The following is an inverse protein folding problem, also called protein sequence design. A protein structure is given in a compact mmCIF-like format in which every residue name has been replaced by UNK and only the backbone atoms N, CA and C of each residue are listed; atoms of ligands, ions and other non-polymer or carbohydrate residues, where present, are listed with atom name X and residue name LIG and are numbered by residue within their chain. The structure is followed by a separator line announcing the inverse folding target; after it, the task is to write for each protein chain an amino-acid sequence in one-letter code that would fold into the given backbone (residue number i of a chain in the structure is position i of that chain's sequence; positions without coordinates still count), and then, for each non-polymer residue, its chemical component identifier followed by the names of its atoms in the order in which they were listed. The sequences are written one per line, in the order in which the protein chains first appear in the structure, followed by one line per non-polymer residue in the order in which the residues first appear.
data_IF_542656030186
#
_entry.id   IF_542656030186
#
_cell.length_a   1.000
_cell.length_b   1.000
_cell.length_c   1.000
_cell.angle_alpha   90.00
_cell.angle_beta   90.00
_cell.angle_gamma   90.00
#
_symmetry.space_group_name_H-M   'P 1'
#
loop_
_entity.id
_entity.type
_entity.pdbx_description
1 polymer ?
#
# COMPACT_ATOMS: atom_id res chain seq x y z
N UNK A 1 5.83 -6.35 -62.98
CA UNK A 1 6.25 -6.27 -61.58
C UNK A 1 6.66 -7.62 -61.11
N UNK A 2 8.09 -7.42 -61.35
CA UNK A 2 9.24 -8.81 -61.35
C UNK A 2 9.54 -9.47 -60.27
N UNK A 3 9.85 -10.81 -60.32
CA UNK A 3 10.63 -11.92 -59.55
C UNK A 3 11.42 -11.47 -58.02
N UNK A 4 11.48 -11.81 -56.89
CA UNK A 4 12.54 -12.62 -56.66
C UNK A 4 12.87 -13.18 -55.08
N UNK A 5 12.25 -14.32 -55.43
CA UNK A 5 13.06 -15.47 -53.98
C UNK A 5 14.55 -15.09 -54.07
N UNK A 6 15.17 -15.15 -53.11
CA UNK A 6 16.49 -14.97 -52.42
C UNK A 6 16.21 -15.83 -51.25
N UNK A 7 16.59 -17.01 -51.11
CA UNK A 7 17.15 -17.56 -50.03
C UNK A 7 18.63 -17.53 -50.08
N UNK A 8 18.68 -17.05 -48.27
CA UNK A 8 19.97 -16.59 -48.17
C UNK A 8 20.41 -17.56 -47.18
N UNK A 9 20.63 -19.03 -47.13
CA UNK A 9 21.04 -19.52 -46.24
C UNK A 9 22.00 -18.91 -45.63
N UNK A 10 22.50 -18.58 -44.28
CA UNK A 10 23.65 -18.36 -43.33
C UNK A 10 24.15 -19.70 -42.38
N UNK A 11 25.09 -19.58 -42.69
CA UNK A 11 26.15 -20.76 -41.99
C UNK A 11 26.00 -20.75 -40.43
N UNK A 12 25.91 -22.14 -39.97
CA UNK A 12 26.69 -21.77 -38.39
C UNK A 12 27.68 -21.37 -38.33
N UNK A 13 28.36 -20.22 -37.61
CA UNK A 13 29.50 -20.19 -37.20
C UNK A 13 29.52 -20.31 -35.76
N UNK A 14 30.11 -21.31 -35.19
CA UNK A 14 30.51 -21.39 -33.73
C UNK A 14 31.60 -20.70 -33.58
N UNK A 15 31.38 -19.58 -32.97
CA UNK A 15 33.11 -18.66 -32.56
C UNK A 15 32.70 -18.69 -31.18
N UNK A 16 33.42 -19.70 -30.05
CA UNK A 16 33.84 -19.44 -28.11
C UNK A 16 34.93 -18.45 -28.42
N UNK A 17 34.48 -17.65 -27.43
CA UNK A 17 35.16 -16.52 -26.88
C UNK A 17 34.70 -15.09 -26.71
N UNK A 18 34.59 -15.07 -25.55
CA UNK A 18 34.59 -14.35 -24.49
C UNK A 18 33.88 -12.67 -24.57
N UNK A 19 32.54 -12.62 -24.70
CA UNK A 19 31.83 -11.52 -24.20
C UNK A 19 32.57 -10.82 -23.90
N UNK A 20 33.00 -9.75 -23.99
CA UNK A 20 32.51 -8.51 -23.33
C UNK A 20 31.86 -7.48 -23.80
N UNK A 21 31.01 -7.20 -23.27
CA UNK A 21 29.78 -6.53 -24.10
C UNK A 21 29.89 -4.87 -23.06
N UNK A 22 30.28 -4.20 -24.31
CA UNK A 22 30.27 -2.61 -23.59
C UNK A 22 28.52 -2.39 -23.41
N UNK A 23 28.07 -1.67 -22.15
CA UNK A 23 26.70 -1.00 -21.92
C UNK A 23 26.42 -0.52 -23.14
N UNK A 24 24.97 -0.97 -23.80
CA UNK A 24 23.70 -0.63 -24.93
C UNK A 24 23.13 0.71 -23.86
N UNK A 25 22.94 2.16 -24.46
CA UNK A 25 22.97 3.11 -23.95
C UNK A 25 21.03 2.81 -23.34
N UNK A 26 21.07 2.86 -22.45
CA UNK A 26 19.56 2.57 -21.60
C UNK A 26 18.73 4.06 -22.34
N UNK A 27 17.79 2.96 -23.01
CA UNK A 27 16.24 4.01 -22.97
C UNK A 27 15.76 4.31 -22.62
N UNK A 28 15.10 6.07 -22.15
CA UNK A 28 14.45 6.65 -21.11
C UNK A 28 13.02 5.95 -20.26
N UNK A 29 13.69 5.28 -19.70
CA UNK A 29 12.47 4.96 -18.08
C UNK A 29 10.74 4.67 -18.66
N UNK A 30 10.93 3.00 -18.86
CA UNK A 30 9.88 2.39 -18.35
C UNK A 30 9.71 2.58 -16.81
N UNK A 31 8.71 3.23 -16.16
CA UNK A 31 8.68 3.31 -14.60
C UNK A 31 8.32 1.77 -14.04
N UNK A 32 9.97 1.48 -13.44
CA UNK A 32 10.10 -0.23 -12.88
C UNK A 32 8.71 0.17 -11.87
N UNK A 33 8.17 -1.38 -12.11
CA UNK A 33 7.19 -1.42 -10.83
C UNK A 33 7.59 -1.45 -9.46
N UNK A 34 6.82 -0.49 -9.00
CA UNK A 34 7.23 -0.36 -7.50
C UNK A 34 6.82 -1.11 -6.73
N UNK A 35 8.34 -1.16 -6.05
CA UNK A 35 8.20 -2.49 -5.34
C UNK A 35 7.39 -2.66 -3.85
N UNK A 36 6.59 -3.89 -3.67
CA UNK A 36 5.98 -3.73 -2.33
C UNK A 36 7.00 -2.86 -0.97
N UNK A 37 8.01 -3.19 -0.73
CA UNK A 37 8.68 -3.06 0.06
C UNK A 37 9.34 -1.50 0.00
N UNK A 38 9.25 -1.04 -0.95
CA UNK A 38 9.21 0.67 -1.44
C UNK A 38 7.78 1.16 -0.67
N UNK A 39 6.67 0.51 -1.09
CA UNK A 39 6.16 0.86 -0.67
C UNK A 39 5.52 0.68 0.73
N UNK A 40 5.69 -0.05 1.20
CA UNK A 40 5.97 -0.22 2.48
C UNK A 40 6.73 1.41 3.68
N UNK A 41 8.10 1.29 2.95
CA UNK A 41 8.68 2.41 3.38
C UNK A 41 8.20 3.46 2.80
N UNK A 42 7.36 3.75 1.81
CA UNK A 42 6.39 4.94 1.85
C UNK A 42 5.26 5.12 2.81
N UNK A 43 5.32 4.24 2.95
CA UNK A 43 3.37 4.38 3.87
C UNK A 43 3.88 4.15 5.35
N UNK A 44 5.15 4.07 5.78
CA UNK A 44 5.48 4.08 7.03
C UNK A 44 6.26 5.84 7.31
N UNK A 45 6.79 6.44 6.28
CA UNK A 45 7.04 7.48 6.45
C UNK A 45 6.23 8.40 6.05
N UNK A 46 5.20 8.13 5.77
CA UNK A 46 3.91 9.35 4.93
C UNK A 46 2.82 9.15 6.42
N UNK A 47 3.19 7.75 7.07
CA UNK A 47 2.28 8.11 8.20
C UNK A 47 2.77 8.60 9.61
N UNK A 48 4.26 8.57 9.37
CA UNK A 48 4.98 9.40 10.48
C UNK A 48 4.72 11.23 10.34
N UNK A 49 4.57 11.29 8.98
CA UNK A 49 4.57 12.89 8.45
C UNK A 49 3.34 12.99 9.09
N UNK A 50 2.02 12.33 8.40
CA UNK A 50 0.79 12.77 8.62
C UNK A 50 0.27 12.51 10.30
N UNK A 51 1.20 11.45 11.33
CA UNK A 51 0.97 11.94 12.53
C UNK A 51 1.59 13.47 12.93
N UNK A 52 2.51 13.76 12.79
CA UNK A 52 3.14 15.53 13.02
C UNK A 52 2.07 16.39 12.35
N UNK A 53 1.61 16.45 11.15
CA UNK A 53 0.73 17.21 10.37
C UNK A 53 -0.23 17.76 11.41
N UNK A 54 -0.70 16.11 11.48
CA UNK A 54 -2.43 16.17 11.91
C UNK A 54 -2.68 16.38 13.87
N UNK A 55 -1.34 16.41 14.77
CA UNK A 55 -1.17 16.46 15.88
C UNK A 55 -1.56 18.28 16.15
N UNK A 56 -0.60 18.93 15.42
CA UNK A 56 -0.36 20.13 15.01
C UNK A 56 -1.73 20.60 14.83
N UNK A 57 -2.17 20.16 13.88
CA UNK A 57 -3.83 21.02 13.52
C UNK A 57 -4.87 20.81 14.57
N UNK A 58 -4.58 19.72 15.10
CA UNK A 58 -5.54 19.58 15.98
C UNK A 58 -5.53 20.11 17.25
N UNK A 59 -4.21 20.72 17.82
CA UNK A 59 -3.94 21.30 18.78
C UNK A 59 -4.25 23.01 18.38
N UNK A 60 -4.71 23.30 17.06
CA UNK A 60 -4.88 24.93 17.00
C UNK A 60 -6.77 25.05 17.54
N UNK A 61 -7.15 26.36 18.00
CA UNK A 61 -8.26 26.52 17.88
C UNK A 61 -8.75 26.77 16.54
N UNK A 62 -10.22 26.69 16.18
CA UNK A 62 -10.77 26.31 14.81
C UNK A 62 -10.58 25.24 14.22
N UNK A 63 -10.04 23.76 14.65
CA UNK A 63 -9.36 23.10 13.89
C UNK A 63 -10.99 21.84 13.48
N UNK A 64 -12.30 22.27 13.53
CA UNK A 64 -13.49 21.78 13.35
C UNK A 64 -13.46 20.69 11.98
N UNK A 65 -12.98 21.74 10.98
CA UNK A 65 -12.83 21.10 9.53
C UNK A 65 -11.66 20.18 9.12
N UNK A 66 -10.56 20.06 9.81
CA UNK A 66 -9.66 18.95 10.14
C UNK A 66 -10.57 17.53 11.15
N UNK A 67 -11.13 18.00 12.26
CA UNK A 67 -11.93 16.84 12.43
C UNK A 67 -12.97 16.15 11.35
N UNK A 68 -13.88 17.21 11.01
CA UNK A 68 -14.26 16.37 9.83
C UNK A 68 -13.53 15.61 9.06
N UNK A 69 -12.95 16.14 8.52
CA UNK A 69 -12.10 15.10 7.31
C UNK A 69 -11.00 13.78 8.39
N UNK A 70 -10.59 14.25 9.59
CA UNK A 70 -10.35 12.62 10.31
C UNK A 70 -11.37 12.11 10.13
N UNK A 71 -12.22 12.19 10.98
CA UNK A 71 -13.59 11.10 10.52
C UNK A 71 -14.02 10.73 10.05
N UNK A 72 -14.11 11.59 8.95
CA UNK A 72 -14.59 10.98 7.48
C UNK A 72 -13.95 9.69 6.72
N UNK A 73 -12.70 10.64 6.83
CA UNK A 73 -11.28 9.52 6.43
C UNK A 73 -11.21 8.25 7.89
N UNK A 74 -11.32 8.35 8.48
CA UNK A 74 -11.28 7.42 9.43
C UNK A 74 -12.59 6.33 9.20
N UNK A 75 -13.52 6.67 8.99
CA UNK A 75 -14.80 5.61 8.28
C UNK A 75 -14.53 4.98 6.93
N UNK A 76 -13.98 5.58 6.12
CA UNK A 76 -13.58 5.22 4.48
C UNK A 76 -12.30 4.36 4.67
N UNK A 77 -11.47 4.39 5.57
CA UNK A 77 -10.58 3.84 5.86
C UNK A 77 -11.15 2.26 6.22
N UNK A 78 -11.88 2.32 7.49
CA UNK A 78 -12.68 0.74 8.46
C UNK A 78 -13.18 0.45 6.90
N UNK A 79 -13.86 1.13 6.27
CA UNK A 79 -14.74 0.47 5.13
C UNK A 79 -14.42 -0.14 4.24
N UNK A 80 -13.21 0.48 3.34
CA UNK A 80 -12.04 0.00 2.61
C UNK A 80 -11.24 -1.29 2.82
N UNK A 81 -10.99 -1.31 4.21
CA UNK A 81 -10.06 -2.75 4.74
C UNK A 81 -11.27 -3.51 5.40
N UNK A 82 -12.24 -3.20 5.72
CA UNK A 82 -13.24 -4.45 5.37
C UNK A 82 -14.05 -5.07 4.38
N UNK A 83 -14.00 -3.99 3.34
CA UNK A 83 -14.14 -4.42 1.72
C UNK A 83 -13.13 -5.81 1.89
N UNK A 84 -12.06 -5.08 1.79
CA UNK A 84 -10.83 -5.26 1.33
C UNK A 84 -10.33 -7.77 1.97
N UNK A 85 -11.27 -7.14 3.51
CA UNK A 85 -11.37 -8.32 3.88
C UNK A 85 -12.29 -9.27 3.82
N UNK A 86 -12.96 -8.99 2.86
CA UNK A 86 -14.32 -9.87 2.55
C UNK A 86 -14.12 -10.73 1.23
N UNK A 87 -12.90 -9.86 0.48
CA UNK A 87 -13.05 -10.13 -0.97
C UNK A 87 -12.10 -11.33 -0.60
N UNK A 88 -10.45 -10.77 0.04
CA UNK A 88 -9.44 -11.82 0.10
C UNK A 88 -9.84 -12.50 0.95
N UNK A 89 -10.64 -13.30 2.24
CA UNK A 89 -11.68 -14.06 2.45
C UNK A 89 -12.41 -14.57 1.46
N UNK A 90 -12.87 -14.18 0.28
CA UNK A 90 -13.73 -15.28 -0.91
C UNK A 90 -12.52 -16.01 -1.47
N UNK A 91 -11.42 -15.16 -2.05
CA UNK A 91 -10.50 -15.73 -3.04
C UNK A 91 -9.18 -16.66 -2.39
N UNK A 92 -8.77 -16.65 -1.17
CA UNK A 92 -8.16 -17.36 -0.37
C UNK A 92 -8.56 -18.57 0.04
N UNK A 93 -9.73 -18.76 0.49
CA UNK A 93 -10.29 -20.22 0.79
C UNK A 93 -10.41 -20.91 -0.34
N UNK A 94 -10.27 -20.76 -1.26
CA UNK A 94 -9.90 -21.18 -2.49
C UNK A 94 -8.37 -21.90 -3.04
N UNK A 95 -7.92 -21.22 -3.06
CA UNK A 95 -6.64 -20.95 -3.29
C UNK A 95 -5.62 -22.36 -2.29
N UNK A 96 -5.39 -21.80 -0.95
CA UNK A 96 -3.63 -22.74 -0.71
C UNK A 96 -3.98 -22.80 1.07
N UNK A 97 -4.38 -23.94 1.66
CA UNK A 97 -4.24 -23.51 3.39
C UNK A 97 -3.10 -22.82 3.95
N UNK A 98 -1.79 -22.91 3.31
CA UNK A 98 -0.72 -22.17 3.98
C UNK A 98 -0.97 -20.27 3.86
N UNK A 99 -1.57 -20.35 2.40
CA UNK A 99 -2.22 -18.76 2.38
C UNK A 99 -3.05 -18.47 3.71
N UNK A 100 -3.90 -19.67 4.02
CA UNK A 100 -5.05 -19.41 4.89
C UNK A 100 -4.45 -18.99 6.09
N UNK A 101 -3.50 -19.22 6.96
CA UNK A 101 -3.23 -19.47 8.32
C UNK A 101 -2.35 -18.04 8.26
N UNK A 102 -2.10 -17.54 6.97
CA UNK A 102 -1.23 -16.28 7.04
C UNK A 102 -2.33 -15.03 7.04
N UNK A 103 -3.20 -15.42 6.38
CA UNK A 103 -4.70 -14.67 5.86
C UNK A 103 -5.06 -14.36 7.21
N UNK A 104 -5.44 -15.86 8.12
CA UNK A 104 -6.35 -15.45 9.05
C UNK A 104 -5.62 -14.51 10.38
N UNK A 105 -3.46 -14.69 10.66
CA UNK A 105 -3.32 -13.25 11.36
C UNK A 105 -3.55 -12.05 10.60
N UNK A 106 -3.46 -11.75 9.13
CA UNK A 106 -3.52 -10.69 8.81
C UNK A 106 -4.90 -9.93 9.13
N UNK A 107 -5.92 -11.10 8.82
CA UNK A 107 -7.34 -10.20 8.71
C UNK A 107 -7.83 -10.23 10.15
N UNK A 108 -6.91 -10.60 11.47
CA UNK A 108 -7.17 -10.11 12.75
C UNK A 108 -6.84 -9.15 13.02
N UNK A 109 -5.40 -8.79 12.18
CA UNK A 109 -4.88 -7.52 12.46
C UNK A 109 -5.50 -6.28 12.05
N UNK A 110 -5.81 -6.60 10.60
CA UNK A 110 -6.95 -5.50 9.77
C UNK A 110 -7.97 -5.27 10.52
N UNK A 111 -8.58 -6.67 11.15
CA UNK A 111 -10.04 -6.40 11.88
C UNK A 111 -9.83 -5.11 13.04
N UNK A 112 -9.40 -6.07 13.75
CA UNK A 112 -8.60 -5.03 15.07
C UNK A 112 -8.18 -3.84 15.04
N UNK A 113 -7.57 -3.34 13.86
CA UNK A 113 -7.54 -1.80 13.54
C UNK A 113 -8.90 -0.84 13.02
N UNK A 114 -9.43 -1.88 12.21
CA UNK A 114 -11.18 -1.43 12.14
C UNK A 114 -12.07 -1.16 13.32
N UNK A 115 -11.57 -2.23 14.15
CA UNK A 115 -12.93 -1.90 15.19
C UNK A 115 -12.15 -1.18 16.51
N UNK A 116 -10.88 -1.03 16.89
CA UNK A 116 -10.57 0.03 17.32
C UNK A 116 -10.80 1.25 16.71
N UNK A 117 -10.81 2.03 15.45
CA UNK A 117 -10.94 2.90 14.83
C UNK A 117 -12.33 3.29 15.08
N UNK A 118 -13.24 2.26 14.18
CA UNK A 118 -14.74 2.26 14.69
C UNK A 118 -15.45 2.31 16.06
N UNK A 119 -14.59 2.03 16.95
CA UNK A 119 -15.13 2.47 18.80
C UNK A 119 -14.85 3.91 18.89
N UNK A 120 -14.07 4.62 18.48
CA UNK A 120 -13.75 6.01 18.61
C UNK A 120 -15.03 6.47 17.58
N UNK A 121 -16.05 6.32 16.91
CA UNK A 121 -17.27 6.73 16.05
C UNK A 121 -18.10 6.40 16.39
N UNK A 122 -19.30 7.00 16.57
CA UNK A 122 -19.07 8.53 16.77
C UNK A 122 -18.24 9.34 17.80
N UNK A 123 -16.67 10.41 17.18
CA UNK A 123 -16.11 10.90 18.76
C UNK A 123 -16.40 12.00 18.88
N UNK A 124 -16.53 12.18 20.36
CA UNK A 124 -16.74 13.92 20.84
C UNK A 124 -15.79 14.50 20.03
N UNK A 125 -15.87 16.01 20.71
CA UNK A 125 -14.43 16.46 20.18
C UNK A 125 -13.54 16.29 21.32
N UNK A 126 -14.15 16.18 22.67
CA UNK A 126 -12.72 16.22 23.72
C UNK A 126 -12.14 14.49 23.40
N UNK A 127 -12.52 13.94 22.51
CA UNK A 127 -11.72 11.95 22.04
C UNK A 127 -11.15 12.64 20.40
N UNK A 128 -10.68 13.31 20.37
CA UNK A 128 -10.57 13.19 18.69
C UNK A 128 -8.71 12.95 18.55
N UNK A 129 -8.43 13.14 19.40
CA UNK A 129 -6.99 12.30 19.72
C UNK A 129 -7.19 11.34 20.42
N UNK A 130 -8.00 10.46 20.71
CA UNK A 130 -8.37 9.12 20.53
C UNK A 130 -8.30 8.31 19.37
N UNK A 131 -9.41 9.13 18.58
CA UNK A 131 -9.63 9.16 16.98
C UNK A 131 -8.07 8.89 16.04
N UNK A 132 -7.64 10.25 16.29
CA UNK A 132 -5.90 10.28 15.49
C UNK A 132 -4.88 9.02 15.67
N UNK A 133 -5.09 8.93 17.53
CA UNK A 133 -4.14 8.00 17.76
C UNK A 133 -4.45 6.01 17.08
N UNK A 134 -5.51 6.08 17.09
CA UNK A 134 -6.29 5.04 16.87
C UNK A 134 -6.41 4.85 15.28
N UNK A 135 -6.83 5.78 14.23
CA UNK A 135 -6.24 6.00 13.00
C UNK A 135 -4.61 5.28 12.57
N UNK A 136 -3.89 6.57 13.07
CA UNK A 136 -2.39 5.59 13.02
C UNK A 136 -1.91 4.69 13.47
N UNK A 137 -2.71 4.48 14.43
CA UNK A 137 -1.72 3.03 15.10
C UNK A 137 -2.53 2.03 14.33
N UNK A 138 -3.72 1.99 13.50
CA UNK A 138 -4.63 1.36 12.63
C UNK A 138 -3.43 0.98 11.53
N UNK A 139 -3.58 2.45 10.98
CA UNK A 139 -2.73 2.26 9.60
C UNK A 139 -1.06 1.63 9.64
N UNK A 140 -0.74 1.80 10.53
CA UNK A 140 0.93 1.31 11.03
C UNK A 140 0.86 -0.29 11.26
N UNK A 141 0.10 -0.37 12.12
CA UNK A 141 -0.41 -2.03 11.88
C UNK A 141 -0.43 -2.96 11.22
N UNK A 142 -1.25 -2.38 9.73
CA UNK A 142 -1.70 -2.97 8.69
C UNK A 142 -0.29 -3.02 7.62
N UNK A 143 0.47 -1.56 8.03
CA UNK A 143 2.06 -1.38 7.06
C UNK A 143 2.79 -2.86 7.40
N UNK A 144 2.75 -2.93 8.65
CA UNK A 144 3.61 -3.81 9.86
C UNK A 144 3.62 -5.09 9.42
N UNK A 145 1.88 -5.96 8.86
CA UNK A 145 1.45 -7.26 9.16
C UNK A 145 1.67 -7.15 7.60
N UNK A 146 1.85 -6.41 7.08
CA UNK A 146 2.21 -6.60 5.32
C UNK A 146 3.54 -6.73 5.20
N UNK A 147 4.22 -6.26 5.75
CA UNK A 147 5.95 -6.17 5.96
C UNK A 147 6.11 -8.12 6.29
N UNK A 148 5.18 -7.90 7.61
CA UNK A 148 5.75 -9.26 8.18
C UNK A 148 5.24 -10.56 7.43
N UNK A 149 4.14 -10.40 6.64
CA UNK A 149 3.67 -11.36 5.68
C UNK A 149 4.51 -11.36 4.38
N UNK A 150 5.08 -10.36 3.78
CA UNK A 150 6.17 -10.68 2.71
C UNK A 150 7.71 -11.44 3.14
N UNK A 151 8.01 -11.06 4.47
CA UNK A 151 9.24 -11.49 5.09
C UNK A 151 8.96 -13.36 5.28
N UNK A 152 7.40 -13.67 5.39
CA UNK A 152 7.37 -15.24 5.60
C UNK A 152 7.36 -15.48 4.11
N UNK A 153 7.16 -14.89 2.97
CA UNK A 153 6.96 -15.92 1.71
C UNK A 153 8.53 -15.71 1.29
N UNK A 154 9.76 -16.50 1.66
CA UNK A 154 10.45 -16.87 1.20
C UNK A 154 11.16 -18.00 0.43
N UNK A 155 9.47 -18.35 0.55
CA UNK A 155 9.20 -19.64 -0.46
C UNK A 155 9.33 -19.40 -2.31
N UNK A 156 10.17 -20.76 -2.83
CA UNK A 156 10.37 -20.83 -4.05
C UNK A 156 8.94 -20.81 -5.04
N UNK A 157 8.14 -21.53 -4.34
CA UNK A 157 6.94 -21.29 -4.92
C UNK A 157 5.79 -19.83 -5.62
N UNK A 158 6.62 -19.95 -7.06
CA UNK A 158 6.31 -18.65 -8.00
C UNK A 158 4.86 -18.20 -7.95
N UNK A 159 3.45 -19.44 -7.57
CA UNK A 159 2.02 -18.56 -7.58
C UNK A 159 1.95 -18.33 -6.27
N UNK A 160 2.22 -18.80 -5.22
CA UNK A 160 1.99 -18.14 -3.88
C UNK A 160 2.79 -16.90 -3.57
N UNK A 161 4.06 -16.85 -3.83
CA UNK A 161 4.70 -15.92 -3.87
C UNK A 161 3.98 -14.08 -4.68
N UNK A 162 3.55 -14.32 -5.53
CA UNK A 162 2.41 -13.47 -6.09
C UNK A 162 1.69 -12.72 -5.34
N UNK A 163 0.61 -14.01 -5.14
CA UNK A 163 -0.59 -13.80 -4.32
C UNK A 163 -0.32 -13.08 -2.82
N UNK A 164 0.72 -13.74 -2.10
CA UNK A 164 1.31 -13.18 -1.19
C UNK A 164 1.56 -11.65 -0.86
N UNK A 165 1.88 -11.19 -2.01
CA UNK A 165 3.02 -9.72 -2.61
C UNK A 165 1.09 -9.06 -2.43
N UNK A 166 0.41 -9.31 -3.25
CA UNK A 166 -0.80 -8.56 -3.89
C UNK A 166 -1.40 -8.40 -2.95
N UNK A 167 -1.71 -9.68 -1.73
CA UNK A 167 -2.48 -9.13 -0.68
C UNK A 167 -1.56 -8.00 0.17
N UNK A 168 -0.29 -8.26 0.25
CA UNK A 168 1.05 -7.25 1.14
C UNK A 168 0.99 -5.60 0.41
N UNK A 169 0.77 -5.96 -0.64
CA UNK A 169 0.50 -4.64 -1.38
C UNK A 169 -0.50 -4.20 -1.31
N UNK A 170 -1.76 -4.60 -1.48
CA UNK A 170 -3.29 -4.02 -1.66
C UNK A 170 -3.21 -3.30 -0.35
N UNK A 171 -2.93 -3.96 0.94
CA UNK A 171 -3.17 -3.64 2.29
C UNK A 171 -2.26 -2.17 2.14
N UNK A 172 -1.60 -1.88 1.85
CA UNK A 172 -0.05 -1.12 1.93
C UNK A 172 -1.21 0.15 1.18
N UNK A 173 -1.30 -0.23 -0.16
CA UNK A 173 -2.09 0.97 -1.12
C UNK A 173 -3.13 1.84 -0.55
N UNK A 174 -4.18 0.61 0.52
CA UNK A 174 -5.39 1.48 1.01
C UNK A 174 -4.44 2.31 1.67
N UNK A 175 -3.59 2.11 2.76
CA UNK A 175 -3.06 2.82 3.95
C UNK A 175 -2.11 4.30 3.23
N UNK A 176 -1.58 4.01 2.00
CA UNK A 176 -1.23 5.29 1.68
C UNK A 176 -1.91 6.49 0.92
N UNK A 177 -3.40 5.69 0.30
CA UNK A 177 -4.10 6.56 -0.41
C UNK A 177 -4.92 7.26 1.13
N UNK A 178 -5.14 6.60 1.96
CA UNK A 178 -5.86 6.81 3.46
C UNK A 178 -5.15 8.13 3.56
N UNK A 179 -3.47 7.85 3.70
CA UNK A 179 -2.60 8.98 4.19
C UNK A 179 -2.73 10.21 3.29
N UNK A 180 -2.60 9.73 1.94
CA UNK A 180 -2.39 11.10 0.93
C UNK A 180 -3.34 11.80 0.83
N UNK A 181 -4.90 11.12 0.88
CA UNK A 181 -6.13 11.74 0.92
C UNK A 181 -6.17 12.87 2.29
N UNK A 182 -6.07 12.45 3.28
CA UNK A 182 -6.07 13.00 4.70
C UNK A 182 -5.52 14.47 4.55
N UNK A 183 -3.89 13.66 4.19
CA UNK A 183 -2.84 15.03 4.24
C UNK A 183 -3.06 16.29 3.26
N UNK A 184 -3.46 15.76 1.97
CA UNK A 184 -4.25 16.82 0.92
C UNK A 184 -5.79 17.71 1.88
N UNK A 185 -6.16 16.86 2.57
CA UNK A 185 -7.33 17.36 2.86
C UNK A 185 -6.82 18.80 4.37
N UNK A 186 -5.94 17.94 4.96
CA UNK A 186 -5.23 18.94 6.30
C UNK A 186 -4.48 20.10 5.27
N UNK A 187 -3.85 20.24 4.37
CA UNK A 187 -3.12 21.18 3.51
C UNK A 187 -4.31 22.32 2.92
N UNK A 188 -5.27 21.67 2.17
CA UNK A 188 -6.04 22.90 1.62
C UNK A 188 -6.85 23.70 3.00
N UNK A 189 -7.27 22.58 3.96
CA UNK A 189 -8.23 23.18 4.81
C UNK A 189 -7.18 24.51 5.76
N UNK A 190 -6.20 24.42 6.12
CA UNK A 190 -4.92 25.40 6.26
C UNK A 190 -4.64 26.46 5.62
N UNK A 191 -4.46 26.19 4.16
CA UNK A 191 -3.89 27.29 3.18
C UNK A 191 -5.56 28.05 3.32
N UNK A 192 -7.04 27.52 3.27
CA UNK A 192 -8.27 28.80 3.51
C UNK A 192 -8.27 29.14 3.96
N UNK A 193 -7.51 29.14 5.17
CA UNK A 193 -8.06 29.65 6.72
C UNK A 193 -6.50 31.04 7.13
N UNK A 194 -5.89 30.92 6.06
CA UNK A 194 -5.01 31.96 5.83
C UNK A 194 -5.07 32.92 5.16
N UNK A 195 -6.20 33.17 4.41
CA UNK A 195 -6.34 34.20 3.49
C UNK A 195 -8.05 35.23 3.67
#
# INVERSE_FOLDING_TARGET
MQCSTLALTFVFILALGACRSSPVPSQPGAPSPVSVNELITKAQTDIAKLGTDLHEVLIRPNHDAVVKALKERSSDFVTNVQSYIEQMSKDLKAKSPEIGKMWDGFKMSLTKATEDISAQIPVAKDQISKLESKFLEGMGAIVKQSELVMETVRTDAEPIKQDISNLAKKAVEITVEATKELKTQIEEKLSKHES
#
